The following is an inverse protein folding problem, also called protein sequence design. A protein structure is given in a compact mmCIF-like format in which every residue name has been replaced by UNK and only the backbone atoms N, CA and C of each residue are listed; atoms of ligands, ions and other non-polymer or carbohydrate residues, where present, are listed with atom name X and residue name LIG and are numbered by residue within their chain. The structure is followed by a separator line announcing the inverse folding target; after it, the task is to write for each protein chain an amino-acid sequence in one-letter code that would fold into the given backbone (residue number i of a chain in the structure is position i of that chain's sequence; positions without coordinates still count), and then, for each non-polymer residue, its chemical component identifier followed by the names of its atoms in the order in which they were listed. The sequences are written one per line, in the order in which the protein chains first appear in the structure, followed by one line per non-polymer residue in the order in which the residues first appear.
data_IF_675766199416
#
_entry.id   IF_675766199416
#
_cell.length_a   1.000
_cell.length_b   1.000
_cell.length_c   1.000
_cell.angle_alpha   90.00
_cell.angle_beta   90.00
_cell.angle_gamma   90.00
#
_symmetry.space_group_name_H-M   'P 1'
#
loop_
_entity.id
_entity.type
_entity.pdbx_description
1 polymer ?
#
# COMPACT_ATOMS: atom_id res chain seq x y z
N UNK A 1 -8.28 -18.41 -12.60
CA UNK A 1 -7.73 -19.35 -13.32
C UNK A 1 -5.97 -19.60 -13.05
N UNK A 2 -5.52 -20.77 -13.46
CA UNK A 2 -4.04 -20.99 -12.96
C UNK A 2 -3.22 -20.09 -13.85
N UNK A 3 -2.03 -20.14 -12.67
CA UNK A 3 -0.94 -19.23 -13.81
C UNK A 3 -0.51 -20.46 -14.54
N UNK A 4 0.29 -19.33 -15.73
CA UNK A 4 0.75 -20.43 -16.75
C UNK A 4 2.02 -21.35 -16.32
N UNK A 5 2.05 -22.73 -16.82
CA UNK A 5 2.95 -23.46 -16.39
C UNK A 5 4.68 -23.05 -16.08
N UNK A 6 4.56 -22.02 -17.19
CA UNK A 6 6.09 -21.33 -17.24
C UNK A 6 6.50 -20.26 -15.72
N UNK A 7 5.51 -19.80 -15.72
CA UNK A 7 5.39 -18.51 -14.66
C UNK A 7 4.96 -19.66 -13.76
N UNK A 8 4.43 -20.39 -13.12
CA UNK A 8 3.93 -21.10 -11.95
C UNK A 8 5.42 -22.10 -11.81
N UNK A 9 6.34 -22.91 -12.11
CA UNK A 9 7.48 -23.10 -12.13
C UNK A 9 8.46 -22.36 -12.16
N UNK A 10 9.01 -21.15 -12.81
CA UNK A 10 9.90 -19.86 -12.24
C UNK A 10 9.41 -19.51 -10.85
N UNK A 11 8.35 -19.29 -10.42
CA UNK A 11 7.67 -19.33 -8.56
C UNK A 11 7.49 -19.96 -7.75
N UNK A 12 7.54 -20.74 -8.13
CA UNK A 12 7.78 -22.34 -7.28
C UNK A 12 9.37 -22.45 -6.86
N UNK A 13 10.43 -22.29 -7.85
CA UNK A 13 11.56 -22.40 -7.34
C UNK A 13 12.20 -21.10 -6.75
N UNK A 14 11.71 -19.76 -7.01
CA UNK A 14 11.80 -18.47 -6.69
C UNK A 14 11.56 -17.78 -5.96
N UNK A 15 10.16 -17.90 -5.46
CA UNK A 15 9.54 -16.93 -4.49
C UNK A 15 8.96 -18.00 -3.54
N UNK A 16 9.40 -17.07 -2.34
CA UNK A 16 8.45 -17.32 -1.29
C UNK A 16 7.78 -16.42 -0.51
N UNK A 17 7.03 -17.09 -0.19
CA UNK A 17 5.00 -16.01 -0.07
C UNK A 17 5.52 -15.39 1.33
N UNK A 18 4.62 -14.45 1.19
CA UNK A 18 5.01 -13.59 2.55
C UNK A 18 3.38 -12.73 2.37
N UNK A 19 3.41 -11.53 2.62
CA UNK A 19 2.50 -10.62 3.47
C UNK A 19 1.57 -10.16 2.27
N UNK A 20 0.23 -10.86 2.00
CA UNK A 20 -0.82 -10.09 1.08
C UNK A 20 -0.61 -8.40 1.54
N UNK A 21 -0.26 -7.79 0.39
CA UNK A 21 -0.69 -6.25 0.50
C UNK A 21 -2.32 -5.76 0.07
N UNK A 22 -2.52 -6.35 -1.02
CA UNK A 22 -3.53 -6.14 -1.95
C UNK A 22 -4.17 -7.21 -2.63
N UNK A 23 -5.44 -7.14 -2.25
CA UNK A 23 -5.81 -7.88 -3.28
C UNK A 23 -7.33 -7.47 -4.21
N UNK A 24 -7.61 -7.60 -5.54
CA UNK A 24 -8.57 -6.10 -6.00
C UNK A 24 -8.84 -7.46 -7.25
N UNK A 25 -10.16 -6.71 -8.07
CA UNK A 25 -10.37 -7.35 -9.41
C UNK A 25 -9.00 -7.57 -10.55
N UNK A 26 -8.57 -6.89 -10.27
CA UNK A 26 -7.31 -6.32 -11.24
C UNK A 26 -5.96 -7.21 -11.07
N UNK A 27 -5.99 -8.15 -9.96
CA UNK A 27 -4.39 -8.22 -9.49
C UNK A 27 -4.25 -8.84 -7.87
N UNK A 28 -3.55 -9.89 -7.60
CA UNK A 28 -3.25 -9.82 -6.34
C UNK A 28 -1.98 -9.50 -5.76
N UNK A 29 -1.43 -8.40 -4.95
CA UNK A 29 -0.15 -8.13 -4.53
C UNK A 29 0.25 -8.58 -3.18
N UNK A 30 1.72 -9.22 -3.36
CA UNK A 30 2.31 -9.93 -2.33
C UNK A 30 3.75 -9.57 -1.98
N UNK A 31 4.26 -9.10 -0.90
CA UNK A 31 5.38 -8.94 -0.06
C UNK A 31 5.85 -10.60 0.36
N UNK A 32 7.01 -10.62 -0.40
CA UNK A 32 7.62 -12.15 0.10
C UNK A 32 9.43 -11.72 0.07
N UNK A 33 10.16 -13.16 -0.41
CA UNK A 33 11.09 -13.27 -1.00
C UNK A 33 11.26 -13.69 -2.20
N UNK A 34 12.24 -12.92 -3.00
CA UNK A 34 12.94 -13.78 -4.52
C UNK A 34 14.32 -14.20 -4.49
N UNK A 35 14.17 -15.59 -4.76
CA UNK A 35 16.00 -15.28 -5.08
C UNK A 35 16.36 -15.23 -6.69
N UNK A 36 17.34 -13.57 -6.48
CA UNK A 36 17.74 -13.93 -7.99
C UNK A 36 18.97 -13.73 -8.03
N UNK A 37 20.03 -14.48 -9.31
CA UNK A 37 21.05 -15.15 -9.48
C UNK A 37 22.10 -13.86 -8.33
N UNK A 38 21.69 -13.13 -7.85
CA UNK A 38 23.23 -12.44 -6.85
C UNK A 38 22.32 -12.86 -5.49
N UNK A 39 21.39 -13.44 -5.17
CA UNK A 39 20.89 -13.77 -3.55
C UNK A 39 19.54 -13.29 -3.47
N UNK A 40 19.33 -13.66 -2.58
CA UNK A 40 17.73 -14.04 -2.08
C UNK A 40 17.36 -12.14 -1.92
N UNK A 41 16.33 -11.48 -2.06
CA UNK A 41 15.78 -10.07 -1.78
C UNK A 41 14.21 -10.20 -1.52
N UNK A 42 14.31 -8.89 -0.80
CA UNK A 42 12.66 -8.43 -0.11
C UNK A 42 11.96 -8.21 -1.96
N UNK A 43 11.13 -8.44 -1.78
CA UNK A 43 10.52 -8.59 -3.15
C UNK A 43 8.97 -7.72 -3.31
N UNK A 44 8.02 -8.13 -4.53
CA UNK A 44 6.88 -7.84 -4.49
C UNK A 44 6.28 -8.78 -5.40
N UNK A 45 5.25 -9.53 -5.48
CA UNK A 45 4.64 -10.45 -6.70
C UNK A 45 3.75 -9.79 -6.44
N UNK A 46 3.33 -9.31 -8.43
CA UNK A 46 2.02 -9.48 -8.86
C UNK A 46 1.74 -10.24 -9.71
N UNK A 47 0.40 -11.02 -9.46
CA UNK A 47 -0.17 -12.03 -10.02
C UNK A 47 -1.80 -11.67 -10.53
N UNK A 48 -2.27 -12.64 -11.82
CA UNK A 48 -3.97 -12.23 -12.25
C UNK A 48 -4.17 -13.64 -11.96
N UNK A 49 -3.70 -14.73 -11.70
CA UNK A 49 -4.34 -15.82 -11.55
C UNK A 49 -5.78 -16.41 -10.86
N UNK A 50 -5.88 -15.34 -10.37
CA UNK A 50 -6.85 -14.76 -8.60
C UNK A 50 -8.18 -13.63 -9.14
N UNK A 51 -8.01 -12.98 -10.53
CA UNK A 51 -9.12 -12.14 -10.89
C UNK A 51 -9.96 -12.56 -11.34
N UNK A 52 -11.06 -12.12 -11.50
CA UNK A 52 -12.28 -12.61 -11.85
C UNK A 52 -12.49 -12.69 -12.92
N UNK A 53 -13.06 -13.91 -13.91
CA UNK A 53 -12.83 -14.18 -15.36
C UNK A 53 -13.56 -12.98 -16.20
N UNK A 54 -14.28 -11.87 -15.71
CA UNK A 54 -14.64 -10.74 -16.19
C UNK A 54 -13.73 -9.41 -16.31
N UNK A 55 -12.68 -9.38 -15.58
CA UNK A 55 -12.00 -8.63 -15.28
C UNK A 55 -10.29 -8.84 -16.26
N UNK A 56 -10.31 -10.17 -16.82
CA UNK A 56 -9.27 -10.43 -17.16
C UNK A 56 -8.20 -9.95 -18.22
N UNK A 57 -9.00 -9.59 -19.03
CA UNK A 57 -8.17 -9.07 -20.35
C UNK A 57 -8.11 -7.38 -20.09
N UNK A 58 -8.99 -6.77 -19.45
CA UNK A 58 -8.19 -5.34 -18.52
C UNK A 58 -7.14 -5.49 -17.87
N UNK A 59 -6.92 -6.33 -17.07
CA UNK A 59 -6.29 -6.57 -15.82
C UNK A 59 -4.82 -7.24 -16.19
N UNK A 60 -5.07 -7.95 -17.84
CA UNK A 60 -3.78 -8.24 -18.33
C UNK A 60 -3.18 -7.04 -19.52
N UNK A 61 -3.86 -6.11 -19.66
CA UNK A 61 -3.62 -5.16 -20.46
C UNK A 61 -2.98 -4.15 -19.28
N UNK A 62 -3.24 -3.88 -18.40
CA UNK A 62 -2.88 -3.34 -17.17
C UNK A 62 -1.39 -3.55 -17.21
N UNK A 63 -1.30 -4.98 -16.56
CA UNK A 63 -0.26 -5.59 -16.47
C UNK A 63 0.91 -5.69 -17.11
N UNK A 64 0.67 -5.65 -18.49
CA UNK A 64 1.27 -5.80 -19.81
C UNK A 64 1.84 -4.08 -19.72
N UNK A 65 1.43 -3.28 -19.32
CA UNK A 65 2.09 -1.87 -19.36
C UNK A 65 2.93 -1.80 -18.19
N UNK A 66 2.40 -2.44 -17.00
CA UNK A 66 3.48 -2.65 -16.04
C UNK A 66 4.72 -3.10 -16.20
N UNK A 67 4.41 -4.07 -16.60
CA UNK A 67 5.84 -4.88 -17.19
C UNK A 67 6.84 -4.32 -18.61
N UNK A 68 6.04 -3.09 -18.91
CA UNK A 68 6.83 -2.11 -19.81
C UNK A 68 7.27 -1.64 -19.04
N UNK A 69 6.70 -0.64 -18.32
CA UNK A 69 7.05 0.86 -17.94
C UNK A 69 8.15 0.04 -17.06
N UNK A 70 7.95 -0.86 -16.05
CA UNK A 70 9.29 -1.30 -15.18
C UNK A 70 10.17 -1.93 -15.80
N UNK A 71 10.16 -2.33 -16.82
CA UNK A 71 11.85 -2.39 -17.54
C UNK A 71 12.46 -1.70 -18.41
N UNK A 72 11.56 -0.26 -19.16
CA UNK A 72 12.00 0.61 -19.74
C UNK A 72 12.42 1.39 -18.14
N UNK A 73 12.28 1.64 -17.16
CA UNK A 73 12.74 2.21 -15.70
C UNK A 73 13.86 1.83 -14.92
N UNK A 74 14.40 0.49 -15.64
CA UNK A 74 15.06 -0.58 -14.44
C UNK A 74 16.32 0.47 -13.87
N UNK A 75 16.94 0.99 -14.92
CA UNK A 75 18.02 1.77 -14.46
C UNK A 75 18.08 3.63 -14.05
N UNK A 76 16.70 4.07 -13.80
CA UNK A 76 16.46 5.22 -13.41
C UNK A 76 16.37 5.51 -11.56
N UNK A 77 16.42 4.30 -11.09
CA UNK A 77 16.23 4.39 -9.58
C UNK A 77 15.27 5.35 -9.24
N UNK A 78 14.05 4.56 -10.01
CA UNK A 78 13.05 6.18 -9.34
C UNK A 78 11.83 5.32 -8.88
N UNK A 79 12.01 3.99 -9.12
CA UNK A 79 10.66 3.09 -8.29
C UNK A 79 11.57 1.68 -8.73
N UNK A 80 10.26 0.31 -8.50
CA UNK A 80 11.07 -0.87 -7.77
C UNK A 80 11.55 -1.39 -9.51
N UNK A 81 12.68 -2.06 -9.20
CA UNK A 81 13.48 -2.85 -9.59
C UNK A 81 12.47 -3.83 -10.64
N UNK A 82 12.57 -4.46 -11.97
CA UNK A 82 11.73 -5.48 -12.35
C UNK A 82 12.94 -6.56 -12.03
N UNK A 83 12.39 -7.30 -11.25
CA UNK A 83 13.60 -9.02 -10.75
C UNK A 83 13.25 -10.09 -12.05
N UNK A 84 11.69 -9.81 -12.20
CA UNK A 84 11.10 -11.04 -13.58
C UNK A 84 9.96 -11.09 -13.90
N UNK A 85 9.75 -11.24 -14.66
CA UNK A 85 8.70 -11.05 -15.78
C UNK A 85 8.06 -12.37 -16.38
N UNK A 86 6.84 -12.95 -15.77
CA UNK A 86 6.31 -13.90 -16.98
C UNK A 86 5.10 -13.16 -17.52
N UNK A 87 4.04 -14.23 -18.03
CA UNK A 87 2.85 -14.01 -18.97
C UNK A 87 2.06 -13.26 -17.65
N UNK A 88 1.32 -13.87 -16.94
CA UNK A 88 0.78 -13.08 -16.21
C UNK A 88 1.27 -13.08 -14.09
N UNK A 89 2.13 -13.22 -14.13
CA UNK A 89 3.06 -12.85 -12.83
C UNK A 89 4.41 -11.77 -12.88
N UNK A 90 4.68 -11.19 -12.30
CA UNK A 90 5.83 -10.30 -12.51
C UNK A 90 6.47 -10.24 -11.26
N UNK A 91 7.59 -10.12 -10.78
CA UNK A 91 7.99 -10.00 -9.44
C UNK A 91 9.42 -8.38 -9.58
N UNK A 92 8.71 -7.54 -8.33
CA UNK A 92 9.43 -6.26 -8.40
C UNK A 92 10.15 -6.38 -7.20
N UNK A 93 11.86 -4.98 -7.26
CA UNK A 93 11.93 -5.10 -5.96
C UNK A 93 11.32 -3.89 -4.96
N UNK A 94 11.21 -4.36 -3.78
CA UNK A 94 10.73 -3.83 -2.66
C UNK A 94 11.64 -2.83 -2.14
N UNK A 95 10.43 -2.00 -2.09
CA UNK A 95 10.95 -0.33 -1.72
C UNK A 95 11.26 -0.33 -0.24
N UNK A 96 12.13 0.23 0.55
CA UNK A 96 11.90 0.25 2.03
C UNK A 96 11.38 1.96 2.06
N UNK A 97 10.33 1.89 2.01
CA UNK A 97 9.51 3.16 1.91
C UNK A 97 8.44 3.23 2.19
N UNK A 98 7.73 4.36 3.12
CA UNK A 98 6.35 4.78 3.71
C UNK A 98 5.42 5.59 2.38
N UNK A 99 4.15 5.46 2.26
CA UNK A 99 3.57 5.92 1.27
C UNK A 99 2.82 7.28 1.66
N UNK A 100 2.83 7.92 0.86
CA UNK A 100 2.84 9.87 0.94
C UNK A 100 1.91 10.18 1.66
N UNK A 101 0.41 9.08 2.01
CA UNK A 101 -0.38 9.62 2.42
C UNK A 101 -0.47 9.15 4.22
N UNK A 102 0.25 8.15 4.11
CA UNK A 102 0.94 7.95 5.49
C UNK A 102 2.20 8.54 6.32
N UNK A 103 2.99 9.05 5.26
CA UNK A 103 4.40 9.35 5.78
C UNK A 103 3.99 11.68 5.88
N UNK A 104 3.12 12.05 5.25
CA UNK A 104 2.84 13.06 5.40
C UNK A 104 3.67 14.24 5.86
N UNK A 105 4.92 14.01 4.82
CA UNK A 105 6.47 14.61 5.10
C UNK A 105 6.10 16.07 5.07
N UNK A 106 5.31 16.88 6.00
CA UNK A 106 5.16 18.38 5.91
C UNK A 106 6.44 19.19 6.26
N UNK A 107 6.71 19.81 5.20
CA UNK A 107 7.97 20.76 5.01
C UNK A 107 9.57 20.35 4.50
N UNK A 108 8.82 19.16 3.94
CA UNK A 108 10.03 18.33 3.44
C UNK A 108 10.49 18.76 2.18
N UNK A 109 10.94 19.49 2.61
CA UNK A 109 11.41 20.30 0.64
C UNK A 109 12.19 19.22 -0.02
N UNK A 110 13.00 18.51 0.53
CA UNK A 110 14.29 17.61 0.31
C UNK A 110 13.61 16.08 -0.95
N UNK A 111 12.53 15.50 -0.02
CA UNK A 111 11.46 14.87 -0.62
C UNK A 111 10.54 15.08 -2.02
N UNK A 112 10.22 16.51 -2.12
CA UNK A 112 9.48 16.67 -3.31
C UNK A 112 10.51 17.32 -4.60
N UNK A 113 12.11 17.85 -3.87
CA UNK A 113 12.94 18.06 -4.89
C UNK A 113 12.83 17.15 -5.18
N UNK A 114 13.44 15.96 -4.58
CA UNK A 114 13.82 14.37 -5.52
C UNK A 114 12.24 14.03 -5.95
N UNK A 115 11.22 13.86 -5.78
CA UNK A 115 10.38 13.61 -6.03
C UNK A 115 9.73 14.25 -8.35
N UNK A 116 10.55 15.68 -8.13
CA UNK A 116 10.48 16.13 -8.99
C UNK A 116 11.29 15.64 -9.87
N UNK A 117 12.91 15.15 -9.11
CA UNK A 117 13.84 14.60 -10.00
C UNK A 117 13.54 12.78 -10.61
N UNK A 118 12.41 12.36 -9.79
CA UNK A 118 12.29 11.20 -10.04
C UNK A 118 11.46 11.08 -11.29
N UNK A 119 10.63 11.87 -11.18
CA UNK A 119 9.29 12.32 -12.66
C UNK A 119 10.39 12.78 -13.76
N UNK A 120 11.20 13.87 -13.84
CA UNK A 120 11.97 14.05 -14.85
C UNK A 120 13.00 12.85 -15.48
N UNK A 121 13.00 12.13 -14.77
CA UNK A 121 14.00 10.66 -15.41
C UNK A 121 12.88 10.21 -15.75
N UNK A 122 11.52 9.58 -15.37
CA UNK A 122 10.57 8.96 -16.11
C UNK A 122 10.40 9.96 -17.49
N UNK A 123 10.08 11.27 -17.47
CA UNK A 123 9.48 11.84 -18.78
C UNK A 123 10.78 11.69 -19.55
N UNK A 124 11.94 11.56 -19.48
CA UNK A 124 13.22 11.17 -20.22
C UNK A 124 13.34 10.34 -20.90
N UNK A 125 12.53 9.17 -20.61
CA UNK A 125 12.64 8.22 -21.23
C UNK A 125 11.41 7.83 -22.02
N UNK A 126 10.85 8.52 -21.93
CA UNK A 126 9.12 8.48 -22.58
C UNK A 126 8.07 8.30 -21.85
N UNK A 127 8.25 7.85 -20.41
CA UNK A 127 7.16 6.85 -19.11
C UNK A 127 6.45 8.25 -18.93
N UNK A 128 5.27 8.28 -18.84
CA UNK A 128 3.82 9.16 -17.79
C UNK A 128 3.55 8.01 -17.24
N UNK A 129 3.03 8.34 -15.86
CA UNK A 129 3.12 7.60 -14.70
C UNK A 129 1.40 7.38 -15.10
N UNK A 130 0.50 8.70 -15.16
CA UNK A 130 -1.17 9.10 -15.49
C UNK A 130 -1.63 9.05 -13.94
N UNK A 131 -1.05 8.18 -12.71
CA UNK A 131 -2.03 7.84 -11.77
C UNK A 131 -1.42 8.43 -10.43
N UNK A 132 -0.30 10.02 -10.72
CA UNK A 132 0.12 10.32 -9.46
C UNK A 132 -0.48 11.06 -8.74
N UNK A 133 -2.05 11.17 -8.86
CA UNK A 133 -3.13 12.28 -8.19
C UNK A 133 -3.14 11.09 -6.92
N UNK A 134 -3.01 9.58 -6.47
CA UNK A 134 -3.05 8.73 -5.87
C UNK A 134 -1.73 9.03 -4.74
N UNK A 135 -2.04 9.49 -3.73
CA UNK A 135 -0.44 9.73 -2.87
C UNK A 135 -0.13 8.19 -2.16
N UNK A 136 -1.23 6.94 -2.33
CA UNK A 136 -0.21 5.97 -2.39
C UNK A 136 1.17 5.76 -3.95
N UNK A 137 0.89 6.02 -4.88
CA UNK A 137 1.75 6.09 -5.41
C UNK A 137 2.84 6.98 -5.45
N UNK A 138 2.97 7.19 -4.42
CA UNK A 138 4.43 7.65 -4.22
C UNK A 138 4.49 7.56 -2.49
N UNK A 139 6.09 6.95 -2.87
CA UNK A 139 6.94 6.31 -1.75
C UNK A 139 8.19 7.48 -0.89
N UNK A 140 8.02 7.62 0.21
CA UNK A 140 8.84 8.34 0.96
C UNK A 140 10.02 7.17 1.59
N UNK A 141 11.03 7.00 0.80
CA UNK A 141 12.31 6.00 1.24
C UNK A 141 12.84 6.52 3.05
N UNK A 142 13.17 5.27 3.17
CA UNK A 142 14.28 5.54 4.31
C UNK A 142 14.99 6.43 3.98
N UNK A 143 15.74 6.77 2.89
CA UNK A 143 16.83 7.78 2.68
C UNK A 143 16.45 8.79 2.41
N UNK A 144 14.91 9.32 2.71
CA UNK A 144 14.07 10.46 2.38
C UNK A 144 13.90 11.25 0.71
N UNK A 145 14.13 9.74 -0.14
CA UNK A 145 13.97 9.92 -1.60
C UNK A 145 12.33 10.07 -1.39
N UNK A 146 11.93 10.10 -2.72
CA UNK A 146 10.74 10.16 -3.93
C UNK A 146 11.03 8.76 -4.36
N UNK A 147 10.31 7.78 -4.22
CA UNK A 147 10.17 6.61 -5.34
C UNK A 147 8.74 6.68 -5.46
N UNK A 148 8.39 5.97 -6.85
CA UNK A 148 6.98 5.72 -7.57
C UNK A 148 7.00 4.08 -7.75
N UNK A 149 5.35 4.01 -7.59
CA UNK A 149 4.76 2.87 -7.22
C UNK A 149 3.64 2.38 -8.15
N UNK A 150 3.47 1.43 -8.72
CA UNK A 150 1.97 1.53 -9.71
C UNK A 150 2.34 1.79 -10.85
N UNK A 151 2.75 0.81 -11.49
CA UNK A 151 2.84 1.43 -12.95
C UNK A 151 1.88 0.58 -13.69
N UNK A 152 0.83 0.34 -13.31
CA UNK A 152 -0.43 -0.23 -14.28
C UNK A 152 -0.81 0.88 -15.17
N UNK A 153 -1.13 2.13 -14.89
CA UNK A 153 -1.70 3.24 -15.82
C UNK A 153 -0.49 4.05 -16.58
N UNK A 154 0.70 3.51 -16.28
CA UNK A 154 2.00 4.15 -16.67
C UNK A 154 1.75 4.12 -18.42
N UNK A 155 2.09 5.07 -19.36
CA UNK A 155 2.10 4.89 -20.54
C UNK A 155 3.84 5.11 -21.23
N UNK A 156 4.04 4.53 -22.11
CA UNK A 156 5.61 4.60 -22.98
C UNK A 156 4.85 5.27 -24.11
N UNK A 157 5.50 6.12 -24.44
CA UNK A 157 5.35 7.13 -25.75
C UNK A 157 6.61 6.62 -26.40
N UNK A 158 6.56 6.56 -27.79
CA UNK A 158 7.66 6.37 -28.75
C UNK A 158 8.13 7.90 -29.11
N UNK A 159 7.40 8.42 -28.93
CA UNK A 159 8.14 10.02 -29.13
C UNK A 159 7.26 11.27 -28.10
N UNK A 160 7.81 12.20 -28.20
CA UNK A 160 7.64 13.25 -26.80
C UNK A 160 6.67 14.43 -27.91
N UNK A 161 5.45 13.78 -28.33
CA UNK A 161 4.77 14.74 -29.30
C UNK A 161 3.57 15.41 -27.91
N UNK A 162 2.59 15.52 -28.40
CA UNK A 162 1.40 16.66 -27.83
C UNK A 162 0.97 15.45 -26.97
N UNK A 163 0.70 14.48 -27.32
CA UNK A 163 -0.10 13.49 -26.15
C UNK A 163 0.78 13.29 -25.04
N UNK A 164 1.96 13.44 -24.81
CA UNK A 164 3.15 13.30 -24.25
C UNK A 164 3.15 14.39 -23.09
N UNK A 165 3.52 15.79 -23.85
CA UNK A 165 3.43 16.52 -23.49
C UNK A 165 2.47 17.08 -22.16
N UNK A 166 0.79 16.47 -22.65
CA UNK A 166 -0.23 16.72 -21.86
C UNK A 166 -0.01 15.81 -20.82
N UNK A 167 0.04 14.59 -21.20
CA UNK A 167 0.03 13.56 -19.78
C UNK A 167 1.49 13.71 -18.88
N UNK A 168 2.72 14.43 -19.12
CA UNK A 168 3.85 14.78 -18.61
C UNK A 168 3.27 16.24 -17.65
N UNK A 169 2.74 16.77 -18.29
CA UNK A 169 2.23 17.95 -17.17
C UNK A 169 1.10 17.87 -16.31
N UNK A 170 0.10 16.61 -16.66
CA UNK A 170 -0.54 15.90 -15.78
C UNK A 170 -0.01 15.94 -14.52
N UNK A 171 1.20 14.92 -14.80
CA UNK A 171 1.57 13.98 -13.79
C UNK A 171 2.49 15.26 -13.37
N UNK A 172 3.24 16.53 -13.54
CA UNK A 172 3.93 17.29 -12.74
C UNK A 172 2.89 18.27 -11.77
N UNK A 173 1.51 18.69 -12.71
CA UNK A 173 0.53 18.95 -11.92
C UNK A 173 0.03 18.52 -10.44
N UNK A 174 0.12 16.83 -10.60
CA UNK A 174 -0.29 16.10 -9.77
C UNK A 174 0.42 16.13 -9.03
N UNK A 175 2.01 15.62 -8.82
CA UNK A 175 3.13 16.35 -7.89
C UNK A 175 2.92 17.42 -7.53
N UNK A 176 2.77 18.36 -7.82
CA UNK A 176 2.43 19.94 -7.32
C UNK A 176 1.16 20.02 -6.14
N UNK A 177 0.28 19.55 -6.65
CA UNK A 177 -1.32 18.99 -5.66
C UNK A 177 -0.53 18.96 -4.07
N UNK A 178 0.20 17.73 -4.25
CA UNK A 178 0.89 17.22 -2.57
C UNK A 178 1.88 17.97 -2.66
N UNK A 179 2.69 18.39 -3.67
CA UNK A 179 3.63 19.85 -3.07
C UNK A 179 3.17 20.82 -1.90
N UNK A 180 1.72 21.55 -2.76
CA UNK A 180 0.79 22.02 -2.43
C UNK A 180 0.58 22.13 -0.78
N UNK A 181 0.17 20.89 -0.63
CA UNK A 181 -0.48 20.33 0.80
C UNK A 181 0.43 20.14 2.00
N UNK A 182 1.42 19.36 1.28
CA UNK A 182 2.29 18.99 2.52
C UNK A 182 3.65 20.38 2.77
N UNK A 183 4.04 21.09 1.45
CA UNK A 183 5.23 22.02 1.77
C UNK A 183 4.84 23.71 0.95
N UNK A 184 3.40 23.96 0.90
CA UNK A 184 3.05 24.58 0.50
C UNK A 184 4.20 26.43 0.48
N UNK A 185 4.78 26.39 1.24
CA UNK A 185 5.69 27.75 1.44
C UNK A 185 6.71 27.49 0.30
N UNK A 186 7.11 26.09 -0.31
CA UNK A 186 8.12 25.57 -0.71
C UNK A 186 8.06 25.68 -2.51
N UNK A 187 6.54 26.05 -2.42
CA UNK A 187 6.32 26.64 -4.10
C UNK A 187 6.84 27.12 -4.56
N UNK A 188 7.25 27.45 -5.81
CA UNK A 188 7.92 28.52 -6.37
C UNK A 188 6.60 29.33 -7.28
N UNK A 189 7.11 30.72 -7.56
CA UNK A 189 5.85 31.18 -8.51
C UNK A 189 5.20 30.39 -9.69
N UNK A 190 6.61 29.72 -10.46
CA UNK A 190 5.95 28.99 -11.68
C UNK A 190 5.22 27.81 -11.07
N UNK A 191 5.19 27.20 -9.92
CA UNK A 191 4.14 26.06 -9.65
C UNK A 191 3.25 26.13 -9.39
N UNK A 192 3.08 27.73 -8.73
CA UNK A 192 1.72 28.13 -8.22
C UNK A 192 0.60 28.52 -9.80
N UNK A 193 1.84 29.25 -11.04
CA UNK A 193 0.99 29.32 -11.95
C UNK A 193 0.93 27.87 -12.61
N UNK A 194 1.18 27.13 -12.54
CA UNK A 194 0.46 25.66 -12.98
C UNK A 194 -0.48 25.12 -12.27
N UNK A 195 -0.73 24.99 -11.04
CA UNK A 195 -1.85 25.06 -9.99
C UNK A 195 -2.82 25.79 -10.31
N UNK A 196 -2.60 27.11 -10.57
CA UNK A 196 -3.85 27.84 -10.58
C UNK A 196 -4.60 27.59 -12.33
N UNK A 197 -3.96 27.23 -13.24
CA UNK A 197 -4.32 26.67 -14.74
C UNK A 197 -5.22 25.44 -14.23
N UNK A 198 -6.54 25.62 -14.76
CA UNK A 198 -7.47 24.53 -15.16
C UNK A 198 -7.00 23.55 -16.31
N UNK A 199 -6.54 21.99 -15.44
CA UNK A 199 -6.13 21.15 -16.74
C UNK A 199 -7.69 21.68 -17.73
N UNK A 200 -7.28 21.54 -19.10
CA UNK A 200 -8.65 21.13 -19.81
C UNK A 200 -8.53 19.67 -20.07
N UNK A 201 -7.95 18.96 -19.46
CA UNK A 201 -7.85 17.89 -19.38
C UNK A 201 -9.05 17.04 -18.35
N UNK A 202 -8.69 17.92 -17.11
CA UNK A 202 -9.54 17.37 -16.12
C UNK A 202 -11.11 18.10 -16.09
N UNK A 203 -11.06 18.75 -17.01
CA UNK A 203 -12.43 19.68 -17.33
C UNK A 203 -12.96 19.29 -18.04
N UNK A 204 -12.53 18.36 -19.04
CA UNK A 204 -12.84 17.33 -19.90
C UNK A 204 -13.15 16.47 -19.39
N UNK A 205 -12.57 15.57 -18.56
CA UNK A 205 -13.07 14.59 -17.79
C UNK A 205 -14.28 14.73 -16.59
N UNK A 206 -13.96 15.70 -16.22
CA UNK A 206 -15.19 16.26 -15.33
C UNK A 206 -16.97 16.28 -15.75
N UNK A 207 -16.51 16.57 -16.88
CA UNK A 207 -17.97 16.60 -17.98
C UNK A 207 -18.08 15.30 -19.13
N UNK A 208 -17.45 14.45 -19.44
CA UNK A 208 -17.40 13.46 -19.73
C UNK A 208 -17.16 12.32 -19.22
N UNK A 209 -15.83 12.21 -18.51
CA UNK A 209 -15.27 10.61 -17.69
C UNK A 209 -16.49 10.96 -16.61
N UNK A 210 -16.94 11.67 -16.35
CA UNK A 210 -17.54 11.76 -14.68
C UNK A 210 -18.96 11.01 -14.98
N UNK A 211 -19.63 10.98 -16.53
CA UNK A 211 -20.92 10.38 -16.25
C UNK A 211 -20.49 8.88 -17.17
N UNK A 212 -19.21 9.00 -17.96
CA UNK A 212 -19.19 7.33 -18.10
C UNK A 212 -18.65 6.42 -16.98
N UNK A 213 -18.06 7.18 -15.97
CA UNK A 213 -17.22 6.42 -14.59
C UNK A 213 -19.07 6.25 -13.81
N UNK A 214 -19.73 7.49 -13.55
CA UNK A 214 -21.04 7.14 -12.88
C UNK A 214 -21.86 5.85 -13.14
N UNK A 215 -22.01 5.72 -14.70
CA UNK A 215 -22.65 4.53 -15.26
C UNK A 215 -22.28 3.48 -15.08
N UNK A 216 -20.93 3.72 -15.58
CA UNK A 216 -20.12 2.23 -15.25
C UNK A 216 -20.05 1.75 -13.97
N UNK A 217 -20.15 2.86 -12.77
CA UNK A 217 -19.94 2.02 -11.37
C UNK A 217 -21.31 2.13 -10.74
N UNK A 218 -22.59 2.37 -11.01
CA UNK A 218 -23.80 1.84 -10.84
C UNK A 218 -24.16 0.64 -11.24
N UNK A 219 -23.87 0.40 -12.62
CA UNK A 219 -24.13 -0.73 -13.41
C UNK A 219 -23.44 -1.76 -13.24
N UNK A 220 -21.77 -1.80 -13.14
CA UNK A 220 -21.28 -3.18 -13.11
C UNK A 220 -19.45 -3.28 -12.54
N UNK A 221 -19.44 -1.57 -11.73
CA UNK A 221 -18.49 -1.22 -10.65
C UNK A 221 -18.70 -0.48 -9.71
N UNK A 222 -19.07 -0.95 -8.76
CA UNK A 222 -19.42 -0.27 -7.41
C UNK A 222 -18.03 0.00 -6.55
N UNK A 223 -17.37 0.87 -7.33
CA UNK A 223 -16.03 1.60 -7.10
C UNK A 223 -16.10 2.55 -5.88
N UNK A 224 -16.20 2.95 -5.31
CA UNK A 224 -15.80 3.83 -4.34
C UNK A 224 -14.23 4.05 -3.41
N UNK A 225 -13.26 3.83 -4.31
CA UNK A 225 -11.83 3.98 -3.95
C UNK A 225 -11.59 5.82 -3.55
N UNK A 226 -11.02 5.87 -2.29
CA UNK A 226 -10.26 7.49 -2.43
C UNK A 226 -9.53 6.77 -1.25
N UNK A 227 -9.18 6.17 -0.42
CA UNK A 227 -7.99 5.50 0.50
C UNK A 227 -7.93 4.11 0.87
N UNK A 228 -8.16 3.57 -0.28
CA UNK A 228 -7.57 2.06 -0.50
C UNK A 228 -8.09 0.73 0.64
N UNK A 229 -8.78 1.49 1.72
CA UNK A 229 -9.92 0.73 2.77
C UNK A 229 -11.48 0.32 2.36
N UNK A 230 -11.64 0.36 1.12
CA UNK A 230 -12.81 -0.21 0.47
C UNK A 230 -13.82 0.67 0.93
N UNK A 231 -15.40 -0.76 0.70
CA UNK A 231 -16.63 0.11 1.11
C UNK A 231 -16.92 -0.43 2.20
N UNK A 232 -16.05 -1.34 2.87
CA UNK A 232 -16.20 -1.30 4.54
C UNK A 232 -15.77 0.02 5.44
N UNK A 233 -14.47 0.53 5.17
CA UNK A 233 -14.22 1.44 5.42
C UNK A 233 -14.92 2.98 5.50
N UNK A 234 -15.63 2.75 4.52
CA UNK A 234 -16.32 4.26 4.44
C UNK A 234 -17.94 3.82 4.98
N UNK A 235 -18.39 2.75 5.00
CA UNK A 235 -19.83 2.62 5.11
C UNK A 235 -20.22 1.91 6.55
N UNK A 236 -19.37 0.73 6.86
CA UNK A 236 -19.39 -0.29 8.12
C UNK A 236 -19.05 0.48 9.37
N UNK A 237 -17.56 0.92 9.11
CA UNK A 237 -17.08 1.49 9.89
C UNK A 237 -17.10 2.71 10.79
N UNK A 238 -17.63 3.88 10.33
CA UNK A 238 -18.78 4.45 11.10
C UNK A 238 -19.69 3.76 12.22
N UNK A 239 -20.72 3.28 11.35
CA UNK A 239 -21.53 2.14 11.85
C UNK A 239 -21.21 1.38 13.38
N UNK A 240 -20.19 0.78 13.19
CA UNK A 240 -19.66 0.15 13.77
C UNK A 240 -18.65 0.70 15.01
N UNK A 241 -18.18 1.96 14.67
CA UNK A 241 -17.69 2.78 15.56
C UNK A 241 -18.71 2.88 16.63
N UNK A 242 -19.64 3.77 16.26
CA UNK A 242 -20.98 3.99 17.17
C UNK A 242 -21.61 3.18 18.15
N UNK A 243 -21.68 1.60 17.43
CA UNK A 243 -21.77 0.34 18.20
C UNK A 243 -21.03 0.12 19.55
N UNK A 244 -19.32 0.36 19.01
CA UNK A 244 -18.47 0.10 20.05
C UNK A 244 -18.49 1.10 20.64
N UNK A 245 -18.87 2.13 20.66
CA UNK A 245 -18.81 3.55 21.85
C UNK A 245 -19.95 3.30 22.66
N UNK A 246 -21.07 2.39 22.06
CA UNK A 246 -22.23 2.31 23.31
C UNK A 246 -21.76 1.66 24.78
N UNK A 247 -20.51 0.78 24.70
CA UNK A 247 -20.16 0.11 25.66
C UNK A 247 -18.97 1.22 26.87
N UNK A 248 -20.00 1.74 28.28
CA UNK A 248 -18.95 2.59 28.27
C UNK A 248 -17.78 2.71 29.38
N UNK A 249 -17.11 1.05 28.95
CA UNK A 249 -15.67 0.62 29.25
C UNK A 249 -14.51 0.86 27.93
N UNK A 250 -15.75 1.59 27.02
CA UNK A 250 -14.95 2.09 25.47
C UNK A 250 -14.47 3.76 25.47
N UNK A 251 -13.04 3.93 26.15
CA UNK A 251 -12.68 5.61 25.98
C UNK A 251 -13.10 6.41 24.67
N UNK A 252 -12.28 5.50 23.61
CA UNK A 252 -12.33 5.83 22.36
C UNK A 252 -12.19 4.90 20.88
N UNK A 253 -12.02 4.51 20.01
CA UNK A 253 -12.04 3.56 18.95
C UNK A 253 -11.44 4.16 17.48
N UNK A 254 -10.80 3.63 17.24
CA UNK A 254 -10.10 4.05 16.09
C UNK A 254 -10.41 2.56 14.71
N UNK A 255 -10.79 2.91 13.64
CA UNK A 255 -11.08 1.75 13.34
C UNK A 255 -10.44 1.86 11.33
N UNK A 256 -8.93 0.98 10.99
CA UNK A 256 -8.39 1.08 9.96
C UNK A 256 -8.85 -0.49 8.84
N UNK A 257 -8.92 -0.40 7.71
CA UNK A 257 -8.81 -0.92 6.47
C UNK A 257 -7.54 -1.37 6.37
N UNK A 258 -7.38 -3.21 6.13
CA UNK A 258 -6.25 -3.90 5.72
C UNK A 258 -6.89 -4.62 4.77
N UNK A 259 -5.94 -5.21 4.07
CA UNK A 259 -5.91 -6.30 2.61
C UNK A 259 -5.75 -7.98 3.20
N UNK A 260 -7.32 -8.36 3.19
CA UNK A 260 -7.45 -9.62 3.84
C UNK A 260 -8.08 -11.19 2.91
N UNK A 261 -7.21 -12.04 3.37
CA UNK A 261 -6.98 -13.05 2.10
C UNK A 261 -8.48 -14.03 2.04
N UNK A 262 -9.30 -13.38 3.20
CA UNK A 262 -10.88 -14.01 3.04
C UNK A 262 -12.32 -13.47 1.86
N UNK A 263 -11.93 -12.16 2.42
CA UNK A 263 -13.02 -10.97 2.00
C UNK A 263 -12.09 -9.91 1.00
N UNK A 264 -11.20 -9.69 0.71
CA UNK A 264 -10.67 -8.83 0.15
C UNK A 264 -10.16 -7.78 0.75
N UNK A 265 -11.09 -7.16 1.23
CA UNK A 265 -10.92 -5.96 2.65
C UNK A 265 -11.44 -6.31 3.81
N UNK A 266 -10.50 -6.19 4.96
CA UNK A 266 -10.40 -6.69 6.15
C UNK A 266 -10.93 -5.07 7.21
N UNK A 267 -11.52 -5.28 8.30
CA UNK A 267 -11.16 -4.11 9.03
C UNK A 267 -10.61 -4.65 10.85
N UNK A 268 -9.60 -3.28 11.11
CA UNK A 268 -8.97 -3.71 12.37
C UNK A 268 -9.54 -2.60 13.21
N UNK A 269 -10.27 -2.78 14.35
CA UNK A 269 -10.64 -1.82 15.57
C UNK A 269 -9.37 -2.05 16.38
N UNK A 270 -8.73 -0.88 16.65
CA UNK A 270 -8.18 -0.57 17.72
C UNK A 270 -9.18 0.25 19.30
N UNK A 271 -9.19 -0.51 20.05
CA UNK A 271 -10.28 0.35 20.73
C UNK A 271 -9.43 0.03 22.30
N UNK A 272 -9.76 1.54 23.15
CA UNK A 272 -9.22 2.34 24.07
C UNK A 272 -9.48 1.73 24.99
N UNK A 273 -9.35 1.16 25.74
CA UNK A 273 -10.27 0.49 27.09
C UNK A 273 -8.85 -0.03 28.41
N UNK A 274 -8.85 -0.36 29.45
CA UNK A 274 -8.50 -0.56 30.48
C UNK A 274 -8.42 -2.44 31.09
N UNK A 275 -9.41 -3.23 30.24
CA UNK A 275 -9.39 -4.29 30.27
C UNK A 275 -9.69 -5.07 29.26
N UNK A 276 -8.88 -6.16 28.81
CA UNK A 276 -8.59 -6.74 27.71
C UNK A 276 -9.61 -7.69 27.56
N UNK A 277 -9.96 -8.26 28.28
CA UNK A 277 -11.45 -9.19 28.52
C UNK A 277 -12.59 -8.65 27.32
N UNK A 278 -12.92 -7.23 27.33
CA UNK A 278 -13.62 -6.75 26.86
C UNK A 278 -13.89 -6.64 25.42
N UNK A 279 -12.30 -7.23 24.75
CA UNK A 279 -13.00 -7.70 23.46
C UNK A 279 -13.21 -9.07 23.06
N UNK A 280 -13.46 -10.24 24.01
CA UNK A 280 -14.46 -10.81 23.69
C UNK A 280 -16.18 -10.16 23.51
N UNK A 281 -16.78 -9.55 24.38
CA UNK A 281 -17.56 -8.55 24.63
C UNK A 281 -17.84 -8.45 23.86
N UNK A 282 -16.98 -7.02 23.44
CA UNK A 282 -17.65 -6.24 21.81
C UNK A 282 -17.80 -7.20 21.20
N UNK A 283 -16.71 -8.77 20.93
CA UNK A 283 -17.27 -8.89 19.55
C UNK A 283 -18.96 -9.85 19.76
N UNK A 284 -18.97 -10.26 20.70
CA UNK A 284 -20.40 -10.77 20.87
C UNK A 284 -21.69 -9.74 20.61
N UNK A 285 -21.40 -8.57 20.96
CA UNK A 285 -22.13 -7.50 20.64
C UNK A 285 -22.31 -7.28 19.40
N UNK A 286 -21.73 -6.93 18.78
CA UNK A 286 -21.24 -6.42 17.97
C UNK A 286 -22.15 -7.81 16.54
N UNK A 287 -21.88 -9.22 16.83
CA UNK A 287 -22.74 -10.17 16.08
C UNK A 287 -24.32 -9.95 16.33
N UNK A 288 -24.82 -9.73 17.82
CA UNK A 288 -26.10 -9.87 18.05
C UNK A 288 -26.31 -8.73 17.37
N UNK A 289 -25.93 -7.41 17.66
CA UNK A 289 -26.91 -6.13 17.07
C UNK A 289 -27.35 -6.14 15.43
N UNK A 290 -27.19 -7.08 14.78
CA UNK A 290 -27.53 -7.36 13.13
C UNK A 290 -27.00 -6.08 12.40
N UNK A 291 -25.72 -5.82 12.67
CA UNK A 291 -25.45 -4.39 12.12
C UNK A 291 -24.63 -5.14 10.68
N UNK A 292 -23.97 -4.09 10.04
CA UNK A 292 -22.41 -4.49 9.45
C UNK A 292 -21.60 -5.90 10.38
N UNK A 293 -21.33 -6.40 9.21
CA UNK A 293 -20.64 -7.21 9.95
C UNK A 293 -19.25 -7.00 10.54
N UNK A 294 -19.24 -7.45 11.37
CA UNK A 294 -17.57 -7.34 12.45
C UNK A 294 -16.66 -6.84 11.73
N UNK A 295 -15.79 -6.23 12.66
CA UNK A 295 -14.00 -6.40 12.16
C UNK A 295 -13.55 -7.58 12.28
N UNK A 296 -12.51 -8.08 11.80
CA UNK A 296 -11.63 -9.06 11.86
C UNK A 296 -10.78 -9.06 12.55
N UNK A 297 -10.08 -8.40 12.97
CA UNK A 297 -9.42 -7.76 14.18
C UNK A 297 -10.09 -6.99 15.02
N UNK A 298 -10.43 -7.19 16.71
CA UNK A 298 -10.61 -6.16 17.51
C UNK A 298 -9.67 -6.18 18.42
N UNK A 299 -9.10 -5.22 18.62
CA UNK A 299 -7.92 -5.36 19.70
C UNK A 299 -8.00 -4.17 20.95
N UNK A 300 -8.25 -4.92 22.10
CA UNK A 300 -7.80 -3.52 23.07
C UNK A 300 -6.38 -3.08 23.30
N UNK A 301 -6.31 -1.79 23.61
CA UNK A 301 -5.17 -1.14 23.92
C UNK A 301 -5.52 0.06 25.14
N UNK A 302 -4.41 -0.11 25.73
CA UNK A 302 -4.80 0.99 26.69
C UNK A 302 -4.50 2.47 26.36
N UNK A 303 -4.25 2.58 25.62
CA UNK A 303 -4.43 4.14 24.74
C UNK A 303 -4.27 4.25 23.45
N UNK A 304 -4.66 5.03 22.62
CA UNK A 304 -4.74 4.95 21.71
C UNK A 304 -3.28 5.66 20.80
N UNK A 305 -2.15 5.68 20.12
CA UNK A 305 -1.62 6.53 19.83
C UNK A 305 -1.95 8.11 19.42
N UNK A 306 -1.91 9.21 19.63
CA UNK A 306 -1.85 10.43 18.93
C UNK A 306 -1.23 11.97 18.64
N UNK A 307 -1.62 12.24 17.63
CA UNK A 307 -0.83 13.56 17.31
C UNK A 307 -0.55 14.69 18.15
N UNK A 308 0.08 16.10 17.77
CA UNK A 308 -0.16 16.85 18.23
C UNK A 308 -1.24 17.16 18.75
N UNK A 309 -1.87 17.04 18.07
CA UNK A 309 -3.36 17.50 17.89
C UNK A 309 -4.48 16.92 18.75
N UNK A 310 -4.18 15.53 19.27
CA UNK A 310 -4.85 14.69 20.00
C UNK A 310 -6.04 14.02 19.46
N UNK A 311 -6.01 14.22 17.85
CA UNK A 311 -6.30 12.66 16.97
C UNK A 311 -5.17 11.08 17.12
N UNK A 312 -6.17 10.23 16.92
CA UNK A 312 -5.54 9.22 16.87
C UNK A 312 -5.02 9.41 15.28
N UNK A 313 -3.83 8.57 15.55
CA UNK A 313 -2.71 8.09 14.39
C UNK A 313 -2.85 7.42 13.50
N UNK A 314 -3.98 7.06 13.20
CA UNK A 314 -4.41 5.87 11.65
C UNK A 314 -3.23 5.84 11.41
N UNK A 315 -2.77 6.71 10.53
CA UNK A 315 -1.31 5.90 9.81
C UNK A 315 -0.50 4.87 10.35
N UNK A 316 0.05 5.17 11.85
CA UNK A 316 0.51 4.14 12.77
C UNK A 316 -0.20 2.68 12.17
N UNK A 317 -1.76 2.69 13.17
CA UNK A 317 -2.52 1.67 13.62
C UNK A 317 -2.77 1.00 11.77
N UNK A 318 -2.77 1.91 10.62
CA UNK A 318 -3.11 1.16 9.47
C UNK A 318 -1.97 0.30 8.94
N UNK A 319 -0.11 0.73 9.70
CA UNK A 319 0.74 -0.36 9.15
C UNK A 319 0.63 -1.42 10.50
N UNK A 320 0.16 -1.00 11.39
CA UNK A 320 0.10 -2.19 12.28
C UNK A 320 -0.75 -3.23 11.84
N UNK A 321 -2.33 -2.34 11.26
CA UNK A 321 -2.73 -3.57 10.63
C UNK A 321 -2.15 -4.56 9.23
N UNK A 322 -1.79 -4.03 8.49
CA UNK A 322 -1.26 -3.99 7.52
C UNK A 322 -0.27 -4.71 7.30
N UNK A 323 0.41 -5.42 9.01
CA UNK A 323 1.63 -6.19 9.54
C UNK A 323 2.66 -5.46 8.76
N UNK A 324 3.52 -4.58 8.70
CA UNK A 324 4.40 -3.57 8.45
C UNK A 324 5.12 -2.65 9.31
N UNK A 325 5.75 -3.40 10.12
CA UNK A 325 6.14 -3.26 11.41
C UNK A 325 7.63 -2.60 10.74
N UNK A 326 8.46 -3.03 9.83
CA UNK A 326 9.34 -2.17 9.32
C UNK A 326 9.24 -0.60 9.22
N UNK A 327 7.84 -0.55 8.43
CA UNK A 327 7.47 0.77 8.13
C UNK A 327 7.27 2.05 9.12
N UNK A 328 6.78 1.13 10.63
CA UNK A 328 6.47 2.16 11.67
C UNK A 328 8.06 2.69 11.99
N UNK A 329 8.91 1.85 11.83
CA UNK A 329 9.87 2.47 12.67
C UNK A 329 10.87 4.07 12.09
N UNK A 330 10.70 3.99 11.05
CA UNK A 330 10.72 5.86 10.82
C UNK A 330 9.78 6.47 11.37
N UNK A 331 8.72 6.40 11.38
CA UNK A 331 7.66 7.61 11.89
C UNK A 331 7.77 7.57 13.32
N UNK A 332 8.05 6.74 14.23
CA UNK A 332 8.95 6.81 15.89
C UNK A 332 9.83 8.24 15.78
N UNK A 333 8.94 9.33 16.50
CA UNK A 333 10.35 10.16 16.81
C UNK A 333 11.10 10.48 17.80
N UNK A 334 10.07 9.55 19.37
CA UNK A 334 10.84 9.70 20.60
C UNK A 334 10.74 8.31 20.98
N UNK A 335 11.36 8.08 21.76
CA UNK A 335 12.03 7.35 22.70
C UNK A 335 10.37 6.88 23.32
N UNK A 336 9.77 7.76 23.76
CA UNK A 336 8.17 7.44 24.31
C UNK A 336 7.38 7.05 23.75
N UNK A 337 7.43 7.44 22.02
CA UNK A 337 6.45 6.96 21.55
C UNK A 337 6.74 5.27 20.77
N UNK A 338 8.01 5.04 20.76
CA UNK A 338 8.50 3.65 20.82
C UNK A 338 8.56 2.57 21.48
N UNK A 339 8.42 3.24 22.89
CA UNK A 339 7.94 2.17 24.57
C UNK A 339 6.07 2.29 24.14
N UNK A 340 5.24 3.59 24.27
CA UNK A 340 4.23 3.56 23.63
C UNK A 340 3.39 2.26 22.93
N UNK A 341 4.33 2.25 21.36
CA UNK A 341 4.17 1.85 20.46
C UNK A 341 4.33 0.25 20.71
N UNK A 342 5.03 -0.34 21.35
CA UNK A 342 5.77 -1.75 21.47
C UNK A 342 4.78 -2.52 21.90
N UNK A 343 3.43 -2.25 23.22
CA UNK A 343 2.55 -2.92 23.53
C UNK A 343 1.33 -3.01 23.15
N UNK A 344 0.78 -2.06 21.65
CA UNK A 344 -0.06 -2.35 20.80
C UNK A 344 0.56 -3.45 19.76
N UNK A 345 2.23 -3.32 19.33
CA UNK A 345 2.94 -4.35 18.43
C UNK A 345 3.20 -5.58 18.91
N UNK A 346 2.78 -5.47 20.06
CA UNK A 346 3.08 -7.30 20.94
C UNK A 346 2.09 -7.82 21.13
N UNK A 347 0.79 -7.49 21.42
CA UNK A 347 -0.47 -7.68 21.48
C UNK A 347 -1.14 -7.31 19.91
N UNK A 348 -0.95 -7.64 19.25
CA UNK A 348 -1.23 -7.15 17.20
C UNK A 348 -2.20 -8.64 16.88
N UNK A 349 -3.24 -8.48 16.69
CA UNK A 349 -3.99 -10.33 16.51
C UNK A 349 -3.79 -10.59 14.88
N UNK A 350 -2.94 -9.63 14.14
CA UNK A 350 -2.25 -10.22 12.94
C UNK A 350 -0.76 -11.25 12.65
N UNK A 351 -0.23 -11.27 13.67
CA UNK A 351 0.75 -12.10 14.27
C UNK A 351 0.90 -13.00 12.79
N UNK A 352 -0.24 -13.98 13.03
CA UNK A 352 0.21 -15.26 11.98
C UNK A 352 0.52 -15.10 10.42
N UNK A 353 0.16 -13.56 10.04
CA UNK A 353 0.24 -13.50 8.83
C UNK A 353 1.88 -13.23 8.15
N UNK A 354 2.94 -13.68 9.31
CA UNK A 354 3.92 -13.58 9.16
C UNK A 354 4.58 -14.70 8.97
N UNK A 355 3.88 -15.38 10.15
CA UNK A 355 5.06 -16.55 10.29
C UNK A 355 4.99 -18.04 9.86
N UNK A 356 5.33 -17.72 7.96
CA UNK A 356 5.34 -18.97 7.19
C UNK A 356 7.18 -18.01 7.59
N UNK A 357 7.80 -17.76 8.20
CA UNK A 357 9.30 -17.25 8.01
C UNK A 357 10.35 -17.75 9.07
N UNK A 358 9.76 -19.22 9.95
CA UNK A 358 10.54 -19.47 10.57
C UNK A 358 10.77 -21.07 10.62
N UNK A 359 11.16 -21.77 9.46
CA UNK A 359 11.66 -22.84 9.56
C UNK A 359 13.11 -23.29 8.87
N UNK A 360 13.92 -22.36 9.02
CA UNK A 360 15.11 -22.97 8.59
C UNK A 360 16.44 -22.29 9.04
N UNK A 361 16.63 -22.12 10.41
CA UNK A 361 18.13 -21.98 10.60
C UNK A 361 18.34 -23.26 10.86
N UNK A 362 19.48 -24.56 10.21
CA UNK A 362 19.46 -25.57 10.43
C UNK A 362 20.63 -25.50 11.57
N UNK A 363 20.01 -26.34 12.66
CA UNK A 363 21.17 -26.81 13.59
C UNK A 363 22.90 -26.28 13.96
N UNK A 364 23.15 -25.33 15.00
CA UNK A 364 24.46 -25.31 14.50
C UNK A 364 25.09 -27.15 15.15
N UNK A 365 25.99 -27.08 14.34
CA UNK A 365 26.99 -28.47 14.55
C UNK A 365 27.54 -28.17 15.78
N UNK A 366 26.93 -28.49 17.16
CA UNK A 366 28.03 -28.76 18.11
C UNK A 366 28.45 -30.03 18.04
N UNK A 367 29.97 -29.90 17.90
CA UNK A 367 30.76 -31.81 17.88
C UNK A 367 30.55 -32.09 19.17
N UNK A 368 30.71 -33.40 19.16
CA UNK A 368 30.72 -34.28 20.42
C UNK A 368 31.82 -35.16 20.14
N UNK A 369 32.75 -35.18 20.71
CA UNK A 369 33.99 -36.20 20.47
C UNK A 369 34.05 -37.19 21.55
N UNK A 370 33.91 -38.28 21.86
CA UNK A 370 34.32 -39.35 22.85
C UNK A 370 34.15 -40.92 21.73
N UNK A 371 35.24 -41.61 21.91
CA UNK A 371 36.12 -42.17 22.75
C UNK A 371 35.06 -43.87 22.83
N UNK A 372 35.04 -44.73 22.36
CA UNK A 372 36.06 -46.24 22.93
C UNK A 372 36.03 -47.29 22.70
N UNK A 373 36.75 -47.75 21.83
CA UNK A 373 36.96 -49.64 22.38
C UNK A 373 36.59 -50.71 20.95
N UNK A 374 37.37 -51.19 20.71
CA UNK A 374 37.56 -52.67 19.58
C UNK A 374 38.53 -52.74 18.51
#
# INVERSE_FOLDING_TARGET
MSLPRDDAAALSARWTEGVLLKRDVFSTVERGRFRSDAGEVDAVLRRLDQVPWWSYIPARHLFGRERRALALARDLHVGPELLWAGKQALVRGFINGVALHLAKPHGDVAYFRSAKTALRKLHRVGICHNDLAKEQNWLRGTDGRAYLTDFQLAHCFKTRGRLFRIAAYEDLRHLLKHKRSYAPQALTAKERQILARKSLVASVWLMTGKKVYRAVTRGLFNFTDREGGGRRLVNDAPVLIELIRKNPDVRDVAIVAFADRRSGVGLYAFVEADQAALEARLRNDLTAAKGPRPPEHIQVVQALPRDAAGKPRTEILQLVAMNQLDLIEPMMTSETDRAFLKSILESRKNLRDRFNFEATVPPASTGVSTREGG
#
